data_IF_731375812270
#
_entry.id   IF_731375812270
#
_cell.length_a   1.000
_cell.length_b   1.000
_cell.length_c   1.000
_cell.angle_alpha   90.00
_cell.angle_beta   90.00
_cell.angle_gamma   90.00
#
_symmetry.space_group_name_H-M   'P 1'
#
loop_
_entity.id
_entity.type
_entity.pdbx_description
1 polymer ?
#
# COMPACT_ATOMS: atom_id res chain seq x y z
N UNK A 1 56.58 -23.66 -34.90
CA UNK A 1 54.86 -22.66 -35.28
C UNK A 1 55.44 -20.71 -34.70
N UNK A 2 55.87 -20.20 -35.45
CA UNK A 2 55.38 -18.97 -34.96
C UNK A 2 54.33 -17.84 -35.77
N UNK A 3 53.86 -18.00 -34.20
CA UNK A 3 52.14 -17.25 -33.91
C UNK A 3 52.73 -15.58 -34.86
N UNK A 4 52.76 -15.44 -36.06
CA UNK A 4 52.24 -14.04 -36.38
C UNK A 4 51.64 -12.96 -35.09
N UNK A 5 52.04 -12.04 -35.25
CA UNK A 5 51.17 -10.63 -33.52
C UNK A 5 50.28 -10.73 -34.43
N UNK A 6 50.22 -10.67 -35.48
CA UNK A 6 48.98 -9.81 -36.73
C UNK A 6 47.57 -10.87 -36.55
N UNK A 7 47.71 -12.38 -35.93
CA UNK A 7 46.68 -12.87 -35.99
C UNK A 7 46.23 -13.15 -34.15
N UNK A 8 47.06 -13.07 -33.58
CA UNK A 8 46.71 -12.52 -31.94
C UNK A 8 46.03 -11.33 -31.86
N UNK A 9 46.32 -10.24 -32.63
CA UNK A 9 45.55 -8.91 -32.57
C UNK A 9 44.40 -9.31 -32.79
N UNK A 10 43.96 -9.97 -34.32
CA UNK A 10 42.99 -9.92 -34.33
C UNK A 10 41.83 -11.05 -33.91
N UNK A 11 42.43 -11.80 -33.21
CA UNK A 11 41.49 -12.65 -32.09
C UNK A 11 41.35 -11.64 -30.78
N UNK A 12 42.16 -10.70 -30.09
CA UNK A 12 41.85 -10.17 -29.40
C UNK A 12 41.02 -8.90 -29.57
N UNK A 13 41.22 -8.43 -30.79
CA UNK A 13 39.60 -7.44 -31.08
C UNK A 13 38.25 -8.53 -31.45
N UNK A 14 38.32 -9.91 -32.51
CA UNK A 14 37.31 -10.11 -32.03
C UNK A 14 36.39 -10.30 -30.25
N UNK A 15 37.26 -10.78 -29.68
CA UNK A 15 36.66 -11.14 -28.69
C UNK A 15 36.51 -9.91 -27.49
N UNK A 16 36.96 -8.61 -27.85
CA UNK A 16 36.38 -7.23 -27.42
C UNK A 16 35.25 -6.81 -27.97
N UNK A 17 34.40 -7.28 -29.01
CA UNK A 17 33.14 -7.03 -29.69
C UNK A 17 32.34 -7.83 -28.69
N UNK A 18 32.34 -9.13 -28.33
CA UNK A 18 31.78 -10.11 -27.53
C UNK A 18 31.04 -9.36 -26.07
N UNK A 19 31.67 -8.67 -25.65
CA UNK A 19 30.99 -8.16 -23.98
C UNK A 19 29.95 -6.73 -24.37
N UNK A 20 29.44 -6.52 -25.88
CA UNK A 20 28.31 -5.60 -25.80
C UNK A 20 26.73 -6.50 -25.34
N UNK A 21 26.77 -6.94 -24.06
CA UNK A 21 25.94 -7.21 -22.94
C UNK A 21 24.70 -6.68 -23.57
N UNK A 22 23.49 -7.08 -23.89
CA UNK A 22 22.05 -6.75 -24.27
C UNK A 22 21.30 -6.28 -22.73
N UNK A 23 22.08 -5.45 -21.82
CA UNK A 23 20.93 -4.69 -20.55
C UNK A 23 19.62 -4.54 -20.83
N UNK A 24 19.38 -4.22 -22.24
CA UNK A 24 17.64 -4.02 -22.53
C UNK A 24 17.16 -4.89 -22.68
N UNK A 25 17.53 -5.98 -22.32
CA UNK A 25 16.96 -7.87 -22.83
C UNK A 25 16.50 -8.08 -21.22
N UNK A 26 17.16 -7.90 -20.18
CA UNK A 26 16.77 -7.97 -18.88
C UNK A 26 16.08 -6.92 -18.03
N UNK A 27 15.63 -6.01 -18.61
CA UNK A 27 15.07 -4.79 -18.26
C UNK A 27 13.48 -4.58 -18.86
N UNK A 28 12.88 -5.89 -19.29
CA UNK A 28 11.25 -5.85 -19.70
C UNK A 28 10.87 -5.54 -18.54
N UNK A 29 10.03 -4.41 -18.56
CA UNK A 29 8.57 -4.22 -17.68
C UNK A 29 7.95 -5.57 -17.89
N UNK A 30 7.24 -5.90 -17.25
CA UNK A 30 6.41 -7.18 -17.52
C UNK A 30 5.23 -6.56 -18.29
N UNK A 31 4.49 -7.21 -19.18
CA UNK A 31 3.48 -6.57 -19.98
C UNK A 31 2.45 -6.98 -19.34
N UNK A 32 2.18 -7.60 -18.27
CA UNK A 32 1.33 -7.97 -17.71
C UNK A 32 0.89 -7.51 -15.85
N UNK A 33 2.02 -6.69 -16.22
CA UNK A 33 1.27 -6.44 -14.52
C UNK A 33 1.90 -4.76 -14.96
N UNK A 34 1.30 -3.58 -14.56
CA UNK A 34 1.69 -2.15 -14.16
C UNK A 34 2.94 -2.13 -13.29
N UNK A 35 3.77 -2.11 -13.44
CA UNK A 35 5.19 -1.70 -12.27
C UNK A 35 4.20 -0.44 -11.80
N UNK A 36 4.52 -0.27 -10.28
CA UNK A 36 4.42 0.76 -9.64
C UNK A 36 4.73 2.09 -10.25
N UNK A 37 5.52 2.35 -10.68
CA UNK A 37 6.49 3.17 -11.73
C UNK A 37 6.07 4.14 -12.95
N UNK A 38 5.19 2.83 -13.35
CA UNK A 38 4.15 2.74 -14.43
C UNK A 38 2.87 3.45 -14.36
N UNK A 39 2.50 2.95 -13.24
CA UNK A 39 1.10 3.42 -12.70
C UNK A 39 1.51 4.64 -11.82
N UNK A 40 -0.35 5.28 -11.70
CA UNK A 40 0.01 6.48 -11.19
C UNK A 40 0.33 7.80 -12.10
N UNK A 41 0.46 8.07 -13.03
CA UNK A 41 1.07 8.93 -13.66
C UNK A 41 -0.36 9.68 -14.88
N UNK A 42 -1.61 9.37 -14.24
CA UNK A 42 -2.91 10.11 -14.80
C UNK A 42 -3.59 10.62 -13.82
N UNK A 43 -4.79 11.43 -13.83
CA UNK A 43 -5.56 11.80 -12.84
C UNK A 43 -6.37 10.55 -12.53
N UNK A 44 -6.94 9.78 -13.93
CA UNK A 44 -7.96 8.77 -13.77
C UNK A 44 -6.92 7.66 -12.61
N UNK A 45 -5.87 7.23 -12.76
CA UNK A 45 -4.80 6.63 -12.02
C UNK A 45 -5.35 6.83 -10.62
N UNK A 46 -5.22 8.15 -10.29
CA UNK A 46 -4.76 8.43 -8.93
C UNK A 46 -6.38 8.71 -8.40
N UNK A 47 -7.23 8.91 -9.06
CA UNK A 47 -8.43 8.74 -8.34
C UNK A 47 -9.03 7.30 -8.43
N UNK A 48 -8.48 5.88 -9.03
CA UNK A 48 -8.65 4.56 -9.15
C UNK A 48 -8.07 4.11 -7.71
N UNK A 49 -7.20 4.87 -7.59
CA UNK A 49 -6.04 4.74 -5.95
C UNK A 49 -7.16 5.38 -4.89
N UNK A 50 -7.49 6.52 -5.24
CA UNK A 50 -8.31 6.99 -4.15
C UNK A 50 -9.50 6.34 -3.52
N UNK A 51 -10.34 5.40 -4.30
CA UNK A 51 -11.24 4.93 -4.45
C UNK A 51 -11.03 3.88 -3.75
N UNK A 52 -9.97 3.21 -4.66
CA UNK A 52 -9.70 1.57 -3.58
C UNK A 52 -9.74 1.87 -2.25
N UNK A 53 -9.24 2.76 -1.59
CA UNK A 53 -9.14 3.26 -0.03
C UNK A 53 -10.57 3.26 0.53
N UNK A 54 -11.62 3.74 -0.49
CA UNK A 54 -13.34 4.18 0.25
C UNK A 54 -13.32 2.89 1.42
N UNK A 55 -13.25 1.65 0.82
CA UNK A 55 -13.64 0.59 1.36
C UNK A 55 -13.36 0.19 2.99
N UNK A 56 -12.27 1.32 3.13
CA UNK A 56 -12.01 1.16 4.78
C UNK A 56 -12.91 2.62 5.69
N UNK A 57 -13.92 2.93 4.92
CA UNK A 57 -14.94 3.52 5.13
C UNK A 57 -16.07 2.95 5.87
N UNK A 58 -17.39 3.02 6.88
CA UNK A 58 -18.02 2.36 7.25
C UNK A 58 -19.29 2.00 6.09
N UNK A 59 -19.57 0.80 5.76
CA UNK A 59 -20.31 0.43 5.06
C UNK A 59 -21.74 0.12 5.67
N UNK A 60 -22.95 0.64 5.00
CA UNK A 60 -24.36 0.28 5.30
C UNK A 60 -23.99 -1.04 4.99
N UNK A 61 -24.10 -2.11 6.26
CA UNK A 61 -24.40 -3.88 6.65
C UNK A 61 -25.31 -3.78 5.40
N UNK A 62 -25.64 -5.26 4.49
CA UNK A 62 -26.66 -5.38 3.83
C UNK A 62 -27.59 -6.23 4.82
N UNK A 63 -28.23 -5.64 5.58
CA UNK A 63 -29.51 -6.43 6.60
C UNK A 63 -29.76 -5.35 7.96
N UNK A 64 -30.58 -4.14 7.57
CA UNK A 64 -30.64 -3.24 8.92
C UNK A 64 -29.77 -3.05 10.10
N UNK A 65 -28.65 -2.96 9.41
CA UNK A 65 -27.18 -2.54 10.52
C UNK A 65 -27.59 -1.18 11.54
N UNK A 66 -28.51 -1.03 11.97
CA UNK A 66 -29.17 -0.48 13.28
C UNK A 66 -28.83 -1.08 14.24
N UNK A 67 -28.88 -2.28 14.18
CA UNK A 67 -28.55 -3.31 15.52
C UNK A 67 -27.46 -3.86 15.72
N UNK A 68 -26.21 -3.96 14.92
CA UNK A 68 -24.94 -4.71 14.63
C UNK A 68 -24.13 -3.73 15.85
N UNK A 69 -24.48 -2.65 15.94
CA UNK A 69 -23.56 -1.50 16.76
C UNK A 69 -23.93 -1.96 18.51
N UNK A 70 -24.88 -2.42 18.53
CA UNK A 70 -25.38 -2.61 20.36
C UNK A 70 -25.34 -3.96 20.71
N UNK A 71 -24.96 -4.62 19.39
CA UNK A 71 -24.86 -6.49 19.44
C UNK A 71 -23.54 -6.81 20.97
N UNK A 72 -22.71 -5.97 21.35
CA UNK A 72 -21.58 -5.77 22.58
C UNK A 72 -21.59 -5.09 23.24
N UNK A 73 -22.80 -4.43 23.25
CA UNK A 73 -23.27 -3.69 24.88
C UNK A 73 -24.10 -4.15 25.76
N UNK A 74 -24.59 -3.53 26.58
CA UNK A 74 -25.53 -3.63 27.55
C UNK A 74 -26.86 -3.77 26.93
N UNK A 75 -27.33 -3.15 25.96
CA UNK A 75 -28.81 -2.57 25.25
C UNK A 75 -28.56 -3.82 24.71
N UNK A 76 -28.40 -4.80 24.40
CA UNK A 76 -28.99 -5.85 23.27
C UNK A 76 -28.35 -6.92 23.42
N UNK A 77 -28.69 -7.64 24.05
CA UNK A 77 -28.32 -9.49 23.83
C UNK A 77 -28.70 -10.29 22.18
N UNK A 78 -27.93 -10.90 21.96
CA UNK A 78 -28.47 -11.53 20.78
C UNK A 78 -28.38 -13.05 20.99
N UNK A 79 -29.16 -13.72 20.71
CA UNK A 79 -28.92 -15.13 21.01
C UNK A 79 -27.88 -16.61 20.95
N UNK A 80 -27.29 -15.89 19.79
CA UNK A 80 -25.57 -16.67 19.69
C UNK A 80 -25.02 -16.05 19.81
N UNK A 81 -24.87 -14.69 20.50
CA UNK A 81 -23.64 -13.92 21.25
C UNK A 81 -23.00 -14.33 22.36
N UNK A 82 -21.93 -15.14 22.57
CA UNK A 82 -21.18 -15.33 23.67
C UNK A 82 -21.08 -13.99 23.87
N UNK A 83 -22.19 -12.93 24.39
CA UNK A 83 -21.82 -11.28 24.94
C UNK A 83 -20.60 -11.39 25.34
N UNK A 84 -19.53 -10.58 24.52
CA UNK A 84 -17.97 -9.81 25.56
C UNK A 84 -18.78 -9.70 27.14
N UNK A 85 -19.72 -8.84 27.33
CA UNK A 85 -19.95 -8.20 28.35
C UNK A 85 -20.98 -9.25 28.97
N UNK A 86 -21.97 -10.13 28.53
CA UNK A 86 -23.11 -11.04 29.50
C UNK A 86 -22.55 -11.98 30.00
N UNK A 87 -21.27 -12.91 29.70
CA UNK A 87 -21.31 -13.86 30.16
C UNK A 87 -20.04 -13.32 32.05
N UNK A 88 -19.24 -12.32 31.85
CA UNK A 88 -18.72 -12.08 33.25
C UNK A 88 -17.22 -12.89 32.61
N UNK A 89 -17.08 -13.75 31.73
CA UNK A 89 -15.98 -14.54 31.42
C UNK A 89 -15.22 -13.89 30.07
N UNK A 90 -14.90 -12.57 30.23
CA UNK A 90 -14.18 -11.83 28.75
C UNK A 90 -12.68 -12.09 29.72
N UNK A 91 -12.09 -12.79 29.29
CA UNK A 91 -10.40 -12.79 29.51
C UNK A 91 -9.64 -12.02 28.07
N UNK A 92 -8.68 -11.24 28.43
CA UNK A 92 -7.53 -11.03 27.66
C UNK A 92 -7.15 -12.10 27.20
N UNK A 93 -6.71 -12.44 25.89
CA UNK A 93 -5.87 -13.60 25.52
C UNK A 93 -4.63 -12.91 25.09
N UNK A 94 -3.55 -13.22 25.71
CA UNK A 94 -2.18 -13.43 25.23
C UNK A 94 -1.58 -12.96 23.72
N UNK A 95 -2.46 -12.96 23.22
CA UNK A 95 -2.20 -12.96 21.68
C UNK A 95 -3.65 -12.16 21.19
N UNK A 96 -3.61 -10.53 21.67
CA UNK A 96 -4.80 -10.14 20.82
C UNK A 96 -4.46 -9.86 19.14
N UNK A 97 -4.92 -11.21 18.37
CA UNK A 97 -4.38 -11.00 17.52
C UNK A 97 -4.88 -9.29 15.94
N UNK A 98 -6.29 -8.74 16.44
CA UNK A 98 -6.53 -7.81 16.01
C UNK A 98 -5.74 -6.19 15.81
N UNK A 99 -4.35 -6.39 16.16
CA UNK A 99 -3.38 -5.43 15.61
C UNK A 99 -2.83 -5.75 14.28
N UNK A 100 -3.38 -4.30 13.41
CA UNK A 100 -2.92 -4.95 12.15
C UNK A 100 -2.23 -3.65 11.58
N UNK A 101 -0.98 -3.31 10.91
CA UNK A 101 -0.67 -2.16 9.93
C UNK A 101 -0.80 -2.37 8.58
N UNK A 102 -1.67 -3.41 8.13
CA UNK A 102 -1.74 -3.53 6.77
C UNK A 102 -2.30 -2.64 5.94
N UNK A 103 -3.61 -1.91 6.89
CA UNK A 103 -4.00 -1.21 6.02
C UNK A 103 -3.52 0.39 5.94
N UNK A 104 -2.64 0.46 7.12
CA UNK A 104 -2.05 1.91 6.80
C UNK A 104 -1.08 1.89 6.08
N UNK A 105 -0.23 0.75 6.03
CA UNK A 105 0.62 0.73 4.89
C UNK A 105 0.57 1.04 3.59
N UNK A 106 -0.58 0.23 3.43
CA UNK A 106 -1.04 0.30 1.78
C UNK A 106 -1.61 1.83 1.52
N UNK A 107 -2.20 2.43 2.84
CA UNK A 107 -2.50 4.17 2.31
C UNK A 107 -1.30 4.62 1.96
N UNK A 108 -0.36 4.56 3.42
CA UNK A 108 1.24 5.32 3.23
C UNK A 108 1.59 5.14 1.92
N UNK A 109 1.77 3.48 1.27
CA UNK A 109 2.40 3.36 -0.20
C UNK A 109 1.80 4.39 -1.46
N UNK A 110 0.33 3.93 -1.23
CA UNK A 110 -0.74 5.10 -2.52
C UNK A 110 -0.17 6.53 -2.42
N UNK A 111 -0.30 6.76 -1.56
CA UNK A 111 0.01 8.31 -0.90
C UNK A 111 0.94 8.83 -1.39
N UNK A 112 2.33 8.06 -0.89
CA UNK A 112 3.50 8.36 -1.11
C UNK A 112 3.59 8.24 -2.58
N UNK A 113 3.09 8.11 -3.10
CA UNK A 113 3.19 7.76 -4.84
C UNK A 113 2.61 8.54 -5.46
N UNK A 114 1.08 8.59 -5.04
CA UNK A 114 0.77 9.55 -5.52
C UNK A 114 1.22 11.33 -5.31
N UNK A 115 1.37 11.23 -4.46
CA UNK A 115 1.96 12.70 -3.89
C UNK A 115 3.28 12.80 -4.80
N UNK A 116 4.30 11.91 -4.59
CA UNK A 116 5.80 12.37 -5.31
C UNK A 116 5.34 12.22 -6.58
N UNK A 117 4.88 11.39 -7.37
CA UNK A 117 4.54 12.01 -8.99
C UNK A 117 4.11 12.78 -9.15
N UNK A 118 2.94 13.77 -8.29
CA UNK A 118 2.79 14.77 -8.30
C UNK A 118 3.52 16.14 -8.49
N UNK A 119 3.97 16.36 -7.20
CA UNK A 119 4.86 17.18 -6.81
C UNK A 119 6.06 17.04 -7.86
N UNK A 120 6.69 16.03 -8.42
CA UNK A 120 7.41 16.03 -9.43
C UNK A 120 6.79 15.91 -10.66
N UNK A 121 5.76 16.90 -11.33
CA UNK A 121 4.91 17.36 -12.49
C UNK A 121 4.84 15.62 -13.57
N UNK A 122 4.87 14.69 -12.78
CA UNK A 122 4.87 13.44 -13.49
C UNK A 122 3.50 12.43 -13.89
N UNK A 123 2.53 13.74 -12.88
CA UNK A 123 0.91 13.36 -13.43
C UNK A 123 0.24 13.99 -14.51
N UNK A 124 -0.31 13.39 -15.18
CA UNK A 124 -0.92 14.54 -16.39
C UNK A 124 -2.74 14.25 -16.30
N UNK A 125 -3.26 15.39 -15.95
CA UNK A 125 -4.99 15.86 -15.82
C UNK A 125 -4.89 16.96 -15.23
N UNK A 126 -5.85 17.41 -14.83
CA UNK A 126 -6.17 18.44 -13.51
C UNK A 126 -5.95 18.50 -12.20
N UNK A 127 -4.93 19.50 -12.08
CA UNK A 127 -3.87 19.66 -11.24
C UNK A 127 -4.62 19.89 -9.45
N UNK A 128 -5.72 20.59 -9.57
CA UNK A 128 -6.98 20.55 -8.65
C UNK A 128 -7.77 19.02 -8.05
N UNK A 129 -8.04 18.89 -9.26
CA UNK A 129 -8.60 17.27 -8.87
C UNK A 129 -7.68 15.94 -8.46
N UNK A 130 -6.39 16.38 -9.02
CA UNK A 130 -5.48 15.44 -8.39
C UNK A 130 -5.09 15.58 -6.97
N UNK A 131 -4.97 16.94 -6.30
CA UNK A 131 -4.88 17.31 -5.50
C UNK A 131 -6.17 16.98 -4.34
N UNK A 132 -7.05 17.22 -4.42
CA UNK A 132 -8.46 16.74 -4.10
C UNK A 132 -8.31 15.16 -3.87
N UNK A 133 -8.00 14.17 -4.81
CA UNK A 133 -7.83 12.90 -4.61
C UNK A 133 -6.86 12.75 -3.12
N UNK A 134 -5.21 13.31 -3.67
CA UNK A 134 -4.73 12.98 -2.61
C UNK A 134 -5.34 13.53 -1.13
N UNK A 135 -5.70 14.71 -1.18
CA UNK A 135 -6.41 15.14 -0.51
C UNK A 135 -7.10 13.44 1.04
N UNK A 136 -8.09 13.31 -0.02
CA UNK A 136 -9.23 12.37 0.22
C UNK A 136 -8.52 10.90 0.60
N UNK A 137 -7.12 10.71 -0.02
CA UNK A 137 -6.27 9.77 0.86
C UNK A 137 -5.59 10.32 2.27
N UNK A 138 -5.09 10.94 2.47
CA UNK A 138 -5.19 12.14 3.31
C UNK A 138 -6.40 11.32 5.02
N UNK A 139 -7.34 11.89 4.21
CA UNK A 139 -8.22 11.91 5.10
C UNK A 139 -8.73 10.50 5.34
N UNK A 140 -8.20 9.39 3.93
CA UNK A 140 -9.08 8.02 4.46
C UNK A 140 -7.85 7.51 5.77
N UNK A 141 -6.52 7.99 5.34
CA UNK A 141 -5.24 7.43 6.64
C UNK A 141 -5.89 8.09 7.92
N UNK A 142 -6.39 9.07 8.08
CA UNK A 142 -6.27 9.43 9.39
C UNK A 142 -7.78 8.93 9.74
N UNK A 143 -8.87 8.77 9.21
CA UNK A 143 -9.70 8.11 9.60
C UNK A 143 -9.13 6.56 9.91
N UNK A 144 -8.69 5.78 9.62
CA UNK A 144 -8.17 4.58 10.31
C UNK A 144 -7.12 4.52 11.31
N UNK A 145 -6.86 5.63 11.56
CA UNK A 145 -5.95 6.18 12.91
C UNK A 145 -6.71 6.14 13.41
N UNK A 146 -7.91 7.29 13.21
CA UNK A 146 -8.75 7.19 14.21
C UNK A 146 -10.06 5.88 14.88
N UNK A 147 -9.68 5.26 13.67
CA UNK A 147 -10.40 3.93 14.33
C UNK A 147 -9.99 3.16 15.24
N UNK A 148 -8.35 3.09 15.07
CA UNK A 148 -7.09 2.35 15.85
C UNK A 148 -7.30 3.08 17.23
N UNK A 149 -7.15 4.51 17.29
CA UNK A 149 -7.32 5.14 18.12
C UNK A 149 -8.87 5.15 19.36
N UNK A 150 -9.44 4.83 18.67
CA UNK A 150 -10.96 4.40 19.84
C UNK A 150 -10.71 2.87 20.44
N UNK A 151 -10.25 2.28 19.53
CA UNK A 151 -10.12 0.76 19.87
C UNK A 151 -8.73 0.24 20.90
N UNK A 152 -8.02 1.01 20.88
CA UNK A 152 -6.31 0.40 21.48
C UNK A 152 -5.86 1.98 22.22
N UNK A 153 -6.45 2.72 22.21
CA UNK A 153 -5.65 3.89 23.16
C UNK A 153 -4.83 4.79 21.99
N UNK A 154 -3.41 5.04 22.87
CA UNK A 154 -2.17 5.84 22.45
C UNK A 154 -1.48 4.76 21.35
N UNK A 155 -1.37 4.85 20.28
CA UNK A 155 0.33 4.29 19.76
C UNK A 155 0.95 5.08 18.31
N UNK A 156 1.98 4.72 17.96
CA UNK A 156 2.55 5.64 17.33
C UNK A 156 2.15 5.89 15.90
N UNK A 157 2.60 7.03 15.19
CA UNK A 157 1.64 7.26 14.12
C UNK A 157 2.73 7.18 12.80
N UNK A 158 2.50 6.23 11.88
CA UNK A 158 3.59 6.06 10.77
C UNK A 158 3.17 6.50 9.72
N UNK A 159 3.57 7.28 8.71
CA UNK A 159 3.21 8.35 7.95
C UNK A 159 3.56 7.96 6.82
N UNK A 160 4.88 6.62 6.54
CA UNK A 160 5.41 6.20 5.17
C UNK A 160 5.38 5.11 5.23
N UNK A 161 5.44 4.54 4.13
CA UNK A 161 5.55 2.66 4.18
C UNK A 161 7.27 3.31 4.24
N UNK A 162 7.53 2.37 4.95
CA UNK A 162 8.45 1.26 5.99
C UNK A 162 9.14 0.23 4.94
N UNK A 163 9.84 0.20 4.23
CA UNK A 163 10.72 -1.11 4.14
C UNK A 163 10.75 -2.20 4.61
N UNK A 164 11.02 -3.52 4.42
CA UNK A 164 10.87 -4.77 5.10
C UNK A 164 12.32 -4.81 5.99
N UNK A 165 13.36 -3.73 5.78
CA UNK A 165 13.96 -3.84 6.47
C UNK A 165 14.57 -2.61 7.65
N UNK A 166 13.42 -1.54 7.45
CA UNK A 166 13.62 -0.52 8.43
C UNK A 166 12.75 -0.92 9.48
N UNK A 167 13.29 -1.36 10.92
CA UNK A 167 12.83 -1.27 11.94
C UNK A 167 12.59 -0.07 13.03
N UNK A 168 11.61 0.82 12.44
CA UNK A 168 11.65 2.39 13.15
C UNK A 168 10.94 2.14 14.78
N UNK A 169 11.64 1.60 15.85
CA UNK A 169 11.07 1.53 17.12
C UNK A 169 10.84 2.77 17.71
#
# INVERSE_FOLDING_TARGET
MKFNHISIALMALAMAGTFSSCNDFLDKEPLSSSSPESFYKTEDQVQACANSLYGNLPSHGGGYGLYSGDVNTDNQANSGSDGKYLTGQWKVGLTNGNWSWGTIRDINYKLNICRTNFEAGKVSGNADKIKQYIGEMYFLRAWVYFGMLRNWGDFPIVTEALADNEQRL
#
